data_IF_060396294273
#
_entry.id   IF_060396294273
#
_cell.length_a   1.000
_cell.length_b   1.000
_cell.length_c   1.000
_cell.angle_alpha   90.00
_cell.angle_beta   90.00
_cell.angle_gamma   90.00
#
_symmetry.space_group_name_H-M   'P 1'
#
loop_
_entity.id
_entity.type
_entity.pdbx_description
1 polymer ?
#
# COMPACT_ATOMS: atom_id res chain seq x y z
N UNK A 1 88.47 -6.70 27.07
CA UNK A 1 87.93 -7.59 26.26
C UNK A 1 86.75 -7.36 25.79
N UNK A 2 87.05 -7.32 24.33
CA UNK A 2 86.35 -6.90 23.46
C UNK A 2 84.61 -7.32 24.01
N UNK A 3 83.56 -6.29 23.72
CA UNK A 3 82.53 -6.38 23.13
C UNK A 3 81.56 -4.98 21.97
N UNK A 4 82.14 -5.15 20.95
CA UNK A 4 81.69 -4.38 19.90
C UNK A 4 80.41 -4.48 19.38
N UNK A 5 79.62 -3.10 19.40
CA UNK A 5 78.10 -3.22 19.16
C UNK A 5 77.54 -3.66 18.28
N UNK A 6 76.99 -4.62 17.51
CA UNK A 6 75.83 -5.24 16.68
C UNK A 6 74.83 -4.45 15.92
N UNK A 7 75.01 -3.12 14.95
CA UNK A 7 73.90 -2.86 14.45
C UNK A 7 73.35 -3.50 13.02
N UNK A 8 71.96 -3.82 12.85
CA UNK A 8 71.42 -4.92 11.57
C UNK A 8 71.25 -3.97 11.14
N UNK A 9 71.57 -3.88 9.84
CA UNK A 9 71.25 -3.11 8.67
C UNK A 9 69.72 -3.49 8.13
N UNK A 10 68.64 -2.69 8.07
CA UNK A 10 67.46 -3.10 7.28
C UNK A 10 67.63 -3.06 6.02
N UNK A 11 67.59 -3.88 4.93
CA UNK A 11 66.82 -3.86 3.89
C UNK A 11 65.96 -3.75 2.97
N UNK A 12 65.48 -2.64 2.83
CA UNK A 12 64.04 -1.94 1.84
C UNK A 12 63.85 -3.00 0.70
N UNK A 13 62.89 -3.94 0.49
CA UNK A 13 61.97 -4.96 0.03
C UNK A 13 61.15 -3.77 -0.89
N UNK A 14 61.20 -3.09 -1.69
CA UNK A 14 60.24 -2.60 -2.51
C UNK A 14 59.75 -3.62 -3.19
N UNK A 15 58.79 -4.09 -3.02
CA UNK A 15 57.66 -5.16 -3.64
C UNK A 15 56.44 -4.32 -4.57
N UNK A 16 57.07 -3.85 -5.83
CA UNK A 16 55.95 -3.50 -6.95
C UNK A 16 55.27 -4.66 -7.00
N UNK A 17 53.61 -4.52 -6.48
CA UNK A 17 52.41 -4.81 -6.52
C UNK A 17 52.59 -4.83 -8.24
N UNK A 18 52.12 -5.24 -9.13
CA UNK A 18 51.79 -5.15 -10.55
C UNK A 18 50.14 -5.37 -10.60
N UNK A 19 49.16 -4.85 -9.52
CA UNK A 19 47.54 -5.01 -9.79
C UNK A 19 47.38 -5.01 -11.53
N UNK A 20 47.08 -6.43 -11.58
CA UNK A 20 46.31 -6.49 -12.98
C UNK A 20 44.60 -6.18 -12.47
N UNK A 21 43.82 -5.24 -12.84
CA UNK A 21 42.96 -4.86 -12.35
C UNK A 21 42.27 -5.77 -13.53
N UNK A 22 41.69 -6.51 -13.09
CA UNK A 22 40.59 -7.05 -13.50
C UNK A 22 39.93 -6.47 -14.03
N UNK A 23 39.17 -6.06 -15.55
CA UNK A 23 38.13 -5.50 -16.04
C UNK A 23 37.10 -5.73 -15.59
N UNK A 24 36.05 -5.30 -14.38
CA UNK A 24 34.96 -5.85 -13.69
C UNK A 24 34.45 -5.79 -15.31
N UNK A 25 33.42 -7.07 -15.63
CA UNK A 25 32.87 -6.91 -16.69
C UNK A 25 31.43 -6.01 -16.92
N UNK A 26 31.79 -4.66 -17.46
CA UNK A 26 30.53 -4.02 -18.20
C UNK A 26 29.45 -4.65 -18.40
N UNK A 27 28.12 -5.25 -17.46
CA UNK A 27 27.23 -5.40 -17.51
C UNK A 27 26.68 -5.33 -18.70
N UNK A 28 26.43 -5.75 -20.02
CA UNK A 28 26.29 -5.50 -21.08
C UNK A 28 24.61 -4.92 -21.43
N UNK A 29 24.40 -3.28 -21.46
CA UNK A 29 23.52 -3.18 -21.23
C UNK A 29 21.95 -3.99 -21.85
N UNK A 30 21.22 -4.55 -20.98
CA UNK A 30 20.09 -5.28 -21.71
C UNK A 30 18.93 -4.39 -22.52
N UNK A 31 19.22 -4.69 -23.86
CA UNK A 31 18.35 -3.95 -24.54
C UNK A 31 17.07 -3.55 -24.37
N UNK A 32 16.32 -2.20 -24.49
CA UNK A 32 15.10 -1.92 -23.67
C UNK A 32 14.00 -2.84 -24.69
N UNK A 33 14.28 -3.22 -25.60
CA UNK A 33 13.26 -4.02 -26.29
C UNK A 33 13.07 -5.77 -25.64
N UNK A 34 14.53 -6.05 -24.94
CA UNK A 34 14.11 -7.20 -24.44
C UNK A 34 13.46 -7.21 -23.03
N UNK A 35 13.48 -6.00 -22.30
CA UNK A 35 13.08 -5.72 -21.22
C UNK A 35 11.84 -5.56 -21.21
N UNK A 36 11.25 -4.79 -22.24
CA UNK A 36 10.01 -4.83 -22.81
C UNK A 36 8.97 -5.97 -22.59
N UNK A 37 9.98 -7.06 -23.20
CA UNK A 37 9.33 -8.69 -23.48
C UNK A 37 8.94 -9.23 -21.71
N UNK A 38 9.48 -8.62 -20.99
CA UNK A 38 9.35 -9.06 -19.60
C UNK A 38 8.31 -8.96 -18.92
N UNK A 39 6.94 -9.61 -18.02
CA UNK A 39 6.40 -9.35 -17.09
C UNK A 39 6.90 -8.11 -16.19
N UNK A 40 6.25 -7.50 -15.97
CA UNK A 40 6.37 -6.29 -14.20
C UNK A 40 7.25 -6.75 -13.49
N UNK A 41 6.41 -8.28 -13.02
CA UNK A 41 7.39 -8.41 -11.99
C UNK A 41 9.22 -9.05 -12.04
N UNK A 42 9.11 -9.43 -13.26
CA UNK A 42 10.48 -10.11 -13.38
C UNK A 42 11.44 -8.70 -13.26
N UNK A 43 10.68 -7.40 -14.33
CA UNK A 43 11.60 -6.00 -14.07
C UNK A 43 11.82 -5.35 -12.61
N UNK A 44 10.76 -5.72 -11.97
CA UNK A 44 10.70 -5.29 -10.94
C UNK A 44 11.61 -6.03 -9.84
N UNK A 45 11.93 -7.50 -9.32
CA UNK A 45 12.58 -8.27 -8.72
C UNK A 45 13.97 -8.26 -9.71
N UNK A 46 14.32 -7.93 -10.77
CA UNK A 46 15.67 -8.31 -11.57
C UNK A 46 16.60 -6.94 -11.00
N UNK A 47 15.63 -5.78 -11.04
CA UNK A 47 16.57 -4.48 -11.18
C UNK A 47 15.84 -3.41 -9.88
N UNK A 48 14.85 -3.38 -8.69
CA UNK A 48 14.71 -2.67 -8.08
C UNK A 48 14.98 -2.81 -6.49
N UNK A 49 15.86 -3.51 -6.38
CA UNK A 49 16.56 -4.04 -5.05
C UNK A 49 15.75 -4.03 -4.21
N UNK A 50 14.43 -4.26 -3.69
CA UNK A 50 13.21 -4.22 -3.06
C UNK A 50 13.04 -3.16 -2.05
N UNK A 51 13.16 -1.95 -3.10
CA UNK A 51 12.72 -0.79 -2.82
C UNK A 51 11.27 0.05 -3.33
N UNK A 52 11.35 -1.19 -4.13
CA UNK A 52 9.77 -0.69 -4.94
C UNK A 52 8.99 -1.98 -5.46
N UNK A 53 8.09 -1.99 -5.27
CA UNK A 53 6.92 -2.93 -5.21
C UNK A 53 5.66 -2.16 -6.22
N UNK A 54 5.48 -3.50 -6.66
CA UNK A 54 4.25 -3.59 -7.53
C UNK A 54 3.07 -4.60 -7.74
N UNK A 55 1.98 -4.47 -6.98
CA UNK A 55 1.19 -5.53 -6.47
C UNK A 55 -0.20 -5.24 -7.50
N UNK A 56 -1.60 -6.22 -6.84
CA UNK A 56 -2.59 -6.17 -7.48
C UNK A 56 -3.59 -6.25 -6.67
N UNK A 57 -4.73 -5.82 -6.07
CA UNK A 57 -5.95 -6.57 -5.57
C UNK A 57 -6.58 -7.35 -6.73
N UNK A 58 -6.83 -8.77 -5.75
CA UNK A 58 -7.91 -9.69 -6.12
C UNK A 58 -8.59 -10.15 -5.67
N UNK A 59 -9.69 -10.83 -5.90
CA UNK A 59 -10.52 -11.84 -5.42
C UNK A 59 -10.59 -13.15 -5.38
N UNK A 60 -10.45 -13.82 -4.24
CA UNK A 60 -10.26 -15.35 -3.67
C UNK A 60 -10.49 -16.09 -5.12
N UNK A 61 -12.30 -15.91 -5.13
CA UNK A 61 -12.54 -16.44 -6.22
C UNK A 61 -11.70 -16.49 -7.54
N UNK A 62 -11.34 -15.42 -7.88
CA UNK A 62 -10.21 -15.74 -9.11
C UNK A 62 -8.63 -16.00 -8.98
N UNK A 63 -8.42 -16.64 -7.86
CA UNK A 63 -7.24 -17.11 -7.77
C UNK A 63 -6.27 -17.63 -8.70
N UNK A 64 -7.02 -18.61 -9.74
CA UNK A 64 -6.95 -19.23 -10.85
C UNK A 64 -7.41 -19.09 -11.71
N UNK A 65 -8.27 -18.34 -12.00
CA UNK A 65 -9.17 -17.47 -13.13
C UNK A 65 -8.25 -16.54 -14.10
N UNK A 66 -9.02 -16.03 -15.06
CA UNK A 66 -7.94 -15.51 -15.76
C UNK A 66 -6.88 -14.04 -15.03
N UNK A 67 -8.18 -13.58 -14.50
CA UNK A 67 -7.27 -12.60 -13.38
C UNK A 67 -6.15 -12.69 -13.04
N UNK A 68 -6.25 -14.00 -11.92
CA UNK A 68 -5.44 -14.13 -10.82
C UNK A 68 -4.37 -14.95 -11.43
N UNK A 69 -4.37 -15.34 -13.02
CA UNK A 69 -3.27 -15.89 -13.82
C UNK A 69 -2.52 -14.71 -14.28
N UNK A 70 -3.02 -13.40 -15.01
CA UNK A 70 -2.52 -12.29 -15.15
C UNK A 70 -1.57 -11.74 -13.62
N UNK A 71 -2.60 -11.88 -12.56
CA UNK A 71 -2.02 -11.07 -11.51
C UNK A 71 -0.59 -11.93 -10.97
N UNK A 72 -0.93 -13.37 -11.11
CA UNK A 72 0.40 -14.10 -10.51
C UNK A 72 1.33 -13.80 -11.54
N UNK A 73 1.34 -13.26 -12.89
CA UNK A 73 2.47 -13.44 -13.73
C UNK A 73 3.07 -12.09 -13.91
N UNK A 74 2.19 -11.12 -13.53
CA UNK A 74 2.41 -9.46 -13.70
C UNK A 74 2.82 -8.91 -12.65
N UNK A 75 2.69 -9.26 -10.75
CA UNK A 75 2.72 -8.46 -9.57
C UNK A 75 3.46 -9.21 -8.71
N UNK A 76 4.46 -8.46 -8.24
CA UNK A 76 5.07 -8.87 -6.68
C UNK A 76 4.37 -9.56 -5.32
N UNK A 77 3.53 -8.80 -5.01
CA UNK A 77 2.34 -9.05 -4.34
C UNK A 77 0.84 -9.05 -4.64
N UNK A 78 0.10 -9.29 -4.19
CA UNK A 78 -1.36 -9.20 -4.03
C UNK A 78 -2.24 -8.80 -2.69
N UNK A 79 -3.10 -7.98 -2.79
CA UNK A 79 -4.10 -7.62 -1.82
C UNK A 79 -5.46 -8.23 -2.11
N UNK A 80 -5.73 -9.08 -0.87
CA UNK A 80 -7.11 -9.56 -1.34
C UNK A 80 -7.82 -8.45 -1.32
N UNK A 81 -9.28 -8.23 -1.90
CA UNK A 81 -9.67 -7.34 -2.16
C UNK A 81 -11.07 -7.01 -1.62
N UNK A 82 -11.46 -8.23 -1.10
CA UNK A 82 -12.50 -8.11 0.56
C UNK A 82 -12.71 -9.09 1.41
N UNK A 83 -11.41 -10.12 1.34
CA UNK A 83 -11.62 -11.43 2.07
C UNK A 83 -11.03 -11.32 3.64
N UNK A 84 -10.15 -10.01 3.48
CA UNK A 84 -9.81 -10.08 4.74
C UNK A 84 -10.12 -8.53 5.76
N UNK A 85 -11.43 -8.13 5.10
CA UNK A 85 -12.70 -7.09 5.87
C UNK A 85 -13.08 -8.08 6.98
N UNK A 86 -13.37 -6.34 7.82
CA UNK A 86 -14.01 -7.38 8.90
C UNK A 86 -15.43 -7.50 8.48
N UNK A 87 -16.30 -7.15 7.15
CA UNK A 87 -17.22 -8.03 6.88
C UNK A 87 -17.57 -9.04 6.69
N UNK A 88 -16.27 -9.39 5.91
CA UNK A 88 -16.19 -10.86 5.41
C UNK A 88 -15.86 -11.87 6.74
N UNK A 89 -14.69 -11.95 7.34
CA UNK A 89 -14.06 -12.48 7.96
C UNK A 89 -15.38 -12.51 9.17
N UNK A 90 -16.00 -11.67 9.84
CA UNK A 90 -16.68 -11.95 11.12
C UNK A 90 -18.15 -10.56 10.83
N UNK A 91 -18.86 -11.73 9.66
CA UNK A 91 -20.08 -10.95 9.13
C UNK A 91 -21.36 -10.81 10.37
N UNK A 92 -21.11 -11.69 11.19
CA UNK A 92 -22.05 -11.52 12.37
C UNK A 92 -21.34 -11.78 13.92
N UNK A 93 -21.78 -10.93 14.82
CA UNK A 93 -21.23 -10.74 16.40
C UNK A 93 -20.73 -12.35 16.57
N UNK A 94 -21.15 -13.36 16.35
CA UNK A 94 -21.24 -14.72 16.73
C UNK A 94 -20.35 -15.26 15.59
N UNK A 95 -20.04 -15.09 14.81
CA UNK A 95 -19.14 -15.72 13.36
C UNK A 95 -18.05 -15.55 12.85
N UNK A 96 -17.41 -16.30 12.66
CA UNK A 96 -16.15 -16.46 11.96
C UNK A 96 -16.09 -17.15 10.64
N UNK A 97 -15.62 -16.40 9.62
CA UNK A 97 -14.92 -17.11 8.97
C UNK A 97 -13.67 -16.93 7.86
N UNK A 98 -13.06 -18.16 8.43
CA UNK A 98 -11.26 -17.68 8.04
C UNK A 98 -11.01 -18.72 6.56
N UNK A 99 -12.04 -19.51 5.85
CA UNK A 99 -11.63 -20.22 4.89
C UNK A 99 -10.58 -19.20 3.67
N UNK A 100 -11.53 -18.11 3.59
CA UNK A 100 -10.91 -17.37 2.00
C UNK A 100 -9.81 -16.75 2.70
N UNK A 101 -9.44 -15.97 4.00
CA UNK A 101 -8.25 -15.28 4.07
C UNK A 101 -7.01 -16.37 4.53
N UNK A 102 -7.24 -18.06 4.92
CA UNK A 102 -6.27 -19.09 4.99
C UNK A 102 -6.15 -19.38 3.61
N UNK A 103 -7.19 -19.69 2.22
CA UNK A 103 -7.05 -19.95 1.21
C UNK A 103 -5.80 -19.42 0.83
N UNK A 104 -5.87 -17.69 0.43
CA UNK A 104 -4.74 -16.58 0.46
C UNK A 104 -3.85 -17.17 0.79
N UNK A 105 -3.77 -17.27 1.83
CA UNK A 105 -2.01 -17.15 2.90
C UNK A 105 -1.78 -18.76 2.05
N UNK A 106 -2.34 -19.77 1.84
CA UNK A 106 -1.65 -21.05 1.20
C UNK A 106 -1.46 -20.67 0.07
N UNK A 107 -2.35 -20.11 -0.71
CA UNK A 107 -1.78 -19.58 -2.04
C UNK A 107 -0.95 -18.59 -2.39
N UNK A 108 -0.74 -17.71 -1.12
CA UNK A 108 0.76 -16.62 -1.57
C UNK A 108 1.98 -17.77 -0.95
N UNK A 109 1.96 -18.61 -0.20
CA UNK A 109 3.40 -19.70 0.29
C UNK A 109 3.23 -20.19 -1.67
N UNK A 110 2.81 -21.09 -1.79
CA UNK A 110 2.69 -21.70 -2.75
C UNK A 110 3.29 -21.11 -3.85
N UNK A 111 2.66 -19.68 -4.16
CA UNK A 111 2.90 -19.38 -5.34
C UNK A 111 4.28 -17.88 -5.42
N UNK A 112 4.44 -18.07 -3.89
CA UNK A 112 6.21 -17.23 -3.38
C UNK A 112 5.30 -15.67 -3.75
N UNK A 113 4.58 -15.53 -3.62
CA UNK A 113 3.32 -14.12 -3.68
C UNK A 113 3.34 -13.22 -2.50
N UNK A 114 3.74 -12.02 -2.15
CA UNK A 114 3.82 -11.41 -1.02
C UNK A 114 2.42 -10.96 -0.60
N UNK A 115 1.83 -10.56 0.30
CA UNK A 115 0.16 -10.34 0.84
C UNK A 115 0.66 -9.02 1.58
N UNK A 116 -0.40 -8.30 0.97
CA UNK A 116 -0.91 -6.99 1.65
C UNK A 116 -2.56 -7.02 2.37
N UNK A 117 -2.76 -7.57 4.04
CA UNK A 117 -3.68 -7.54 4.14
C UNK A 117 -4.56 -6.26 4.34
N UNK A 118 -5.83 -6.11 3.68
CA UNK A 118 -6.79 -5.17 3.54
C UNK A 118 -8.08 -5.71 3.79
N UNK A 119 -8.89 -4.84 4.63
CA UNK A 119 -8.52 -3.71 5.79
C UNK A 119 -9.24 -4.12 7.06
N UNK A 120 -8.28 -4.71 8.49
CA UNK A 120 -9.18 -5.46 9.23
C UNK A 120 -10.37 -3.80 9.81
N UNK A 121 -9.60 -2.92 10.44
CA UNK A 121 -10.31 -1.55 11.03
C UNK A 121 -10.71 -0.26 9.84
N UNK A 122 -12.14 -0.49 9.14
CA UNK A 122 -12.29 0.13 7.96
C UNK A 122 -13.73 0.47 8.45
N UNK A 123 -14.43 1.50 6.94
CA UNK A 123 -15.77 1.28 6.85
C UNK A 123 -16.66 0.39 6.39
N UNK A 124 -16.18 -0.18 6.04
CA UNK A 124 -16.26 -2.06 5.20
C UNK A 124 -16.41 -3.03 6.07
N UNK A 125 -16.50 -2.34 7.85
CA UNK A 125 -17.29 -3.32 8.87
C UNK A 125 -18.21 -3.90 8.25
N UNK A 126 -18.88 -4.78 9.47
CA UNK A 126 -19.69 -5.95 9.44
C UNK A 126 -20.87 -5.19 9.33
N UNK A 127 -22.66 -5.05 8.99
CA UNK A 127 -23.61 -4.53 9.61
C UNK A 127 -24.20 -4.13 10.42
N UNK A 128 -23.71 -5.17 11.21
CA UNK A 128 -24.03 -5.09 12.87
C UNK A 128 -23.41 -4.44 13.64
N UNK A 129 -21.96 -3.94 13.31
CA UNK A 129 -21.01 -2.89 13.72
C UNK A 129 -21.91 -1.45 13.67
N UNK A 130 -22.49 -1.75 12.47
CA UNK A 130 -23.16 -0.17 12.04
C UNK A 130 -24.31 0.00 12.57
N UNK A 131 -24.68 -0.55 13.32
CA UNK A 131 -26.20 -1.07 14.35
C UNK A 131 -25.94 0.29 15.11
N UNK A 132 -27.13 1.60 14.87
CA UNK A 132 -27.39 2.75 15.53
C UNK A 132 -27.07 2.84 17.11
N UNK A 133 -27.84 1.52 17.47
CA UNK A 133 -27.87 1.18 18.87
C UNK A 133 -26.49 0.67 19.40
N UNK A 134 -25.60 0.76 18.51
CA UNK A 134 -24.09 0.20 19.16
C UNK A 134 -23.28 0.72 20.33
N UNK A 135 -23.14 0.60 21.76
CA UNK A 135 -22.30 1.17 22.72
C UNK A 135 -21.19 1.43 21.95
N UNK A 136 -20.03 2.72 22.79
CA UNK A 136 -18.17 2.25 22.99
C UNK A 136 -17.87 1.16 23.45
N UNK A 137 -18.65 0.63 24.52
CA UNK A 137 -18.28 -0.67 25.24
C UNK A 137 -18.04 -1.90 24.36
N UNK A 138 -19.61 -2.09 23.09
CA UNK A 138 -19.50 -3.03 22.61
C UNK A 138 -18.97 -2.94 21.32
N UNK A 139 -18.40 -1.78 20.76
CA UNK A 139 -17.07 -1.69 19.49
C UNK A 139 -16.07 -1.44 20.34
N UNK A 140 -15.49 -1.32 21.40
CA UNK A 140 -14.21 -1.35 22.03
C UNK A 140 -14.71 -2.71 22.37
N UNK A 141 -14.64 -3.46 22.57
CA UNK A 141 -14.76 -4.82 23.00
C UNK A 141 -14.72 -5.66 21.54
N UNK A 142 -15.58 -5.58 20.32
CA UNK A 142 -15.28 -6.06 19.35
C UNK A 142 -14.44 -5.64 18.66
N UNK A 143 -13.38 -4.44 18.63
CA UNK A 143 -12.38 -4.22 17.63
C UNK A 143 -11.17 -4.65 18.33
N UNK A 144 -11.14 -5.07 19.95
CA UNK A 144 -10.34 -5.73 20.25
C UNK A 144 -10.70 -7.16 20.05
N UNK A 145 -11.32 -7.60 20.18
CA UNK A 145 -11.71 -9.48 19.72
C UNK A 145 -11.03 -9.37 18.72
N UNK A 146 -11.49 -8.68 17.59
CA UNK A 146 -11.47 -9.02 15.77
C UNK A 146 -10.02 -8.74 15.46
N UNK A 147 -9.24 -7.49 16.12
CA UNK A 147 -7.80 -7.35 15.65
C UNK A 147 -6.85 -8.23 16.03
N UNK A 148 -7.21 -8.37 17.64
CA UNK A 148 -6.54 -9.64 18.69
C UNK A 148 -6.37 -11.10 17.77
N UNK A 149 -7.62 -11.41 17.16
CA UNK A 149 -7.49 -12.77 16.56
C UNK A 149 -6.89 -12.83 14.95
N UNK A 150 -7.15 -12.02 14.39
CA UNK A 150 -6.69 -11.34 13.21
C UNK A 150 -5.33 -11.19 13.19
N UNK A 151 -4.34 -10.47 14.31
CA UNK A 151 -2.77 -10.57 14.00
C UNK A 151 -2.59 -12.05 14.86
N UNK A 152 -3.03 -12.45 15.50
CA UNK A 152 -2.46 -13.89 15.92
C UNK A 152 -2.52 -14.58 15.11
N UNK A 153 -3.58 -14.76 14.53
CA UNK A 153 -3.41 -16.09 13.47
C UNK A 153 -2.76 -15.60 12.34
N UNK A 154 -2.42 -14.59 11.80
CA UNK A 154 -1.47 -14.24 10.85
C UNK A 154 -0.28 -14.04 11.55
N UNK A 155 0.38 -13.94 12.54
CA UNK A 155 1.67 -13.35 13.18
C UNK A 155 2.84 -14.17 12.49
N UNK A 156 2.67 -15.05 12.13
CA UNK A 156 3.87 -16.21 11.54
C UNK A 156 4.33 -16.34 10.08
N UNK A 157 3.06 -15.97 9.14
CA UNK A 157 3.05 -16.00 8.09
C UNK A 157 3.94 -15.24 6.67
N UNK A 158 5.16 -15.95 6.50
CA UNK A 158 6.58 -15.57 5.85
C UNK A 158 6.16 -14.76 4.81
N UNK A 159 4.80 -14.60 4.26
CA UNK A 159 4.20 -13.84 2.89
C UNK A 159 3.41 -12.77 3.26
N UNK A 160 3.47 -12.36 4.81
CA UNK A 160 2.82 -11.13 4.97
C UNK A 160 3.91 -10.34 5.48
N UNK A 161 3.22 -9.18 4.14
CA UNK A 161 4.28 -8.17 4.63
C UNK A 161 3.84 -6.42 4.86
N UNK A 162 2.64 -6.36 4.95
CA UNK A 162 1.66 -5.35 5.15
C UNK A 162 0.25 -5.45 6.01
N UNK A 163 -0.03 -5.11 6.92
CA UNK A 163 -1.53 -4.67 7.12
C UNK A 163 -1.68 -3.19 7.12
N UNK A 164 -3.15 -3.22 6.41
CA UNK A 164 -3.52 -1.61 6.59
C UNK A 164 -3.95 -1.68 7.56
N UNK A 165 -3.95 -1.72 8.59
CA UNK A 165 -4.62 -1.70 10.38
C UNK A 165 -5.60 -0.32 10.28
N UNK A 166 -5.85 0.63 9.72
CA UNK A 166 -6.90 1.53 9.33
C UNK A 166 -7.11 1.78 8.02
N UNK A 167 -8.56 1.89 7.50
CA UNK A 167 -8.65 2.43 6.32
C UNK A 167 -9.36 3.36 6.51
N UNK A 168 -9.26 4.20 5.38
CA UNK A 168 -10.57 5.42 5.59
C UNK A 168 -10.49 6.79 6.70
N UNK A 169 -9.56 7.20 7.38
CA UNK A 169 -10.23 7.67 8.96
C UNK A 169 -10.73 9.12 8.46
N UNK A 170 -10.21 9.40 7.42
CA UNK A 170 -10.62 10.84 7.64
C UNK A 170 -11.17 11.01 6.14
N UNK A 171 -12.43 12.19 6.49
CA UNK A 171 -13.34 12.88 4.79
C UNK A 171 -12.84 13.49 3.81
N UNK A 172 -13.11 12.27 3.16
CA UNK A 172 -12.22 12.68 1.51
C UNK A 172 -13.46 14.27 1.43
N UNK A 173 -14.48 14.19 1.80
CA UNK A 173 -15.61 14.95 1.03
C UNK A 173 -16.20 15.91 2.33
N UNK A 174 -17.39 16.90 1.63
CA UNK A 174 -18.40 17.65 2.77
C UNK A 174 -19.54 16.66 2.88
N UNK A 175 -19.99 15.86 4.11
CA UNK A 175 -21.31 15.43 3.82
C UNK A 175 -21.82 16.04 5.31
N UNK A 176 -23.82 15.99 4.82
CA UNK A 176 -24.51 16.44 5.90
C UNK A 176 -25.36 15.07 6.25
N UNK A 177 -25.20 14.83 7.62
CA UNK A 177 -26.05 13.72 8.25
C UNK A 177 -27.30 14.34 9.09
N UNK A 178 -28.35 13.72 8.89
CA UNK A 178 -29.32 14.26 10.14
C UNK A 178 -29.54 14.17 11.66
N UNK A 179 -28.99 13.11 11.80
CA UNK A 179 -28.28 12.71 13.15
C UNK A 179 -27.35 12.62 13.81
N UNK A 180 -26.23 12.25 13.15
CA UNK A 180 -24.78 12.79 13.44
C UNK A 180 -24.49 14.11 12.95
N UNK A 181 -24.87 15.20 12.08
CA UNK A 181 -24.55 16.39 11.93
C UNK A 181 -23.82 16.39 10.51
N UNK A 182 -23.14 17.47 10.28
CA UNK A 182 -22.13 17.81 9.07
C UNK A 182 -20.68 17.51 9.48
N UNK A 183 -19.99 17.20 8.71
CA UNK A 183 -19.11 16.71 8.38
C UNK A 183 -18.19 17.11 7.38
N UNK A 184 -16.97 17.93 7.14
CA UNK A 184 -16.69 18.66 6.48
C UNK A 184 -15.10 17.64 5.84
N UNK A 185 -14.64 17.93 4.26
CA UNK A 185 -13.51 17.37 4.35
C UNK A 185 -12.56 17.75 5.40
N UNK A 186 -11.45 16.78 5.53
CA UNK A 186 -10.21 16.37 6.22
C UNK A 186 -10.75 16.68 7.78
N UNK A 187 -12.17 16.39 8.50
CA UNK A 187 -12.72 16.06 9.62
C UNK A 187 -12.24 14.57 9.86
N UNK A 188 -12.11 13.86 10.54
CA UNK A 188 -12.47 12.29 11.03
C UNK A 188 -13.85 11.73 10.37
N UNK A 189 -13.50 10.40 9.56
CA UNK A 189 -14.45 10.49 8.82
C UNK A 189 -15.22 9.14 10.19
N UNK A 190 -16.38 9.24 10.05
CA UNK A 190 -17.53 9.25 11.03
C UNK A 190 -18.59 8.64 10.77
N UNK A 191 -19.43 8.27 11.92
CA UNK A 191 -20.90 7.51 11.81
C UNK A 191 -21.56 7.99 11.25
N UNK A 192 -23.01 7.76 10.19
CA UNK A 192 -24.15 8.21 9.94
C UNK A 192 -25.44 7.37 10.21
N UNK A 193 -26.45 8.25 9.82
CA UNK A 193 -27.89 7.60 10.34
C UNK A 193 -27.88 6.27 9.32
N UNK A 194 -28.17 4.86 9.89
CA UNK A 194 -28.72 3.36 9.38
C UNK A 194 -27.27 2.85 8.90
N UNK A 195 -27.29 1.97 8.32
CA UNK A 195 -26.34 0.51 8.10
C UNK A 195 -25.82 0.81 6.73
N UNK A 196 -26.66 1.59 5.90
CA UNK A 196 -26.63 1.47 4.24
C UNK A 196 -25.62 2.30 3.72
N UNK A 197 -25.67 3.60 4.74
CA UNK A 197 -24.34 4.49 3.91
C UNK A 197 -23.21 3.73 4.30
N UNK A 198 -21.69 4.96 3.15
CA UNK A 198 -20.58 4.17 3.51
C UNK A 198 -20.55 5.19 4.69
N UNK A 199 -19.74 4.73 5.53
CA UNK A 199 -20.21 5.84 6.93
C UNK A 199 -18.70 4.99 7.78
N UNK A 200 -18.30 5.10 8.82
CA UNK A 200 -17.29 5.06 9.94
C UNK A 200 -17.69 5.10 11.22
N UNK A 201 -18.66 3.60 12.05
CA UNK A 201 -19.40 3.48 12.73
C UNK A 201 -17.92 3.56 14.12
N UNK A 202 -16.95 3.58 14.10
CA UNK A 202 -15.89 3.12 15.34
C UNK A 202 -15.63 4.55 15.72
N UNK A 203 -15.99 6.22 14.97
CA UNK A 203 -16.09 6.72 16.22
C UNK A 203 -16.99 7.45 17.14
N UNK A 204 -17.81 6.09 17.40
CA UNK A 204 -18.84 6.26 18.35
C UNK A 204 -17.98 5.79 19.69
N UNK A 205 -16.93 4.99 19.42
CA UNK A 205 -16.27 4.57 20.23
C UNK A 205 -15.74 6.49 21.84
N UNK A 206 -15.59 7.47 20.82
CA UNK A 206 -14.66 8.58 21.28
C UNK A 206 -13.54 8.67 20.55
N UNK A 207 -13.45 9.87 21.71
CA UNK A 207 -12.13 10.78 20.77
C UNK A 207 -10.83 11.28 22.04
N UNK A 208 -9.71 11.09 22.02
CA UNK A 208 -8.99 11.37 22.61
C UNK A 208 -8.98 12.91 22.84
N UNK A 209 -9.47 13.46 23.95
CA UNK A 209 -9.57 15.04 24.79
C UNK A 209 -8.50 16.04 24.82
N UNK A 210 -6.88 14.90 25.06
CA UNK A 210 -5.85 15.17 25.27
C UNK A 210 -4.98 15.48 23.98
N UNK A 211 -5.64 14.88 23.00
CA UNK A 211 -4.97 15.19 21.19
C UNK A 211 -5.50 16.29 20.47
N UNK A 212 -4.21 16.95 19.83
CA UNK A 212 -4.59 18.34 19.42
C UNK A 212 -5.74 17.99 18.25
N UNK A 213 -5.35 16.88 17.46
CA UNK A 213 -6.65 16.97 16.13
C UNK A 213 -7.85 15.90 17.01
N UNK A 214 -8.18 15.49 18.19
CA UNK A 214 -8.89 14.64 18.93
C UNK A 214 -8.98 13.47 18.16
N UNK A 215 -7.85 12.77 18.10
CA UNK A 215 -8.01 11.19 17.66
C UNK A 215 -8.91 10.68 17.99
N UNK A 216 -9.31 9.50 16.90
CA UNK A 216 -10.51 8.74 17.51
C UNK A 216 -9.94 7.44 18.09
N UNK A 217 -10.25 6.97 19.10
CA UNK A 217 -10.06 6.31 20.30
C UNK A 217 -9.66 4.85 19.27
N UNK A 218 -11.02 4.25 18.49
CA UNK A 218 -10.65 3.33 17.86
C UNK A 218 -8.90 3.16 16.96
N UNK A 219 -9.04 4.11 16.49
CA UNK A 219 -7.52 4.34 15.54
C UNK A 219 -6.27 3.84 17.11
N UNK A 220 -5.71 4.30 17.84
CA UNK A 220 -5.49 4.02 19.42
C UNK A 220 -5.49 2.27 19.46
N UNK A 221 -6.85 2.18 19.54
CA UNK A 221 -6.51 0.88 20.59
C UNK A 221 -6.18 -0.45 19.07
N UNK A 222 -6.27 0.09 18.19
CA UNK A 222 -5.88 -0.92 16.32
C UNK A 222 -4.72 -0.21 16.13
N UNK A 223 -4.16 0.05 16.71
CA UNK A 223 -2.48 0.54 16.15
C UNK A 223 -1.82 -0.37 17.83
N UNK A 224 -2.73 0.41 18.93
CA UNK A 224 -2.29 -0.72 20.48
C UNK A 224 -2.29 -2.70 19.76
N UNK A 225 -2.87 -2.68 19.66
CA UNK A 225 -2.80 -4.26 18.99
C UNK A 225 -2.47 -4.48 18.13
N UNK A 226 -2.20 -3.96 17.27
CA UNK A 226 -1.39 -3.91 15.96
C UNK A 226 -0.04 -4.21 16.40
N UNK A 227 0.37 -3.24 16.97
CA UNK A 227 2.10 -3.10 17.60
C UNK A 227 2.70 -4.20 18.88
N UNK A 228 1.48 -4.67 19.47
CA UNK A 228 1.66 -5.82 20.03
C UNK A 228 1.74 -7.31 19.91
N UNK A 229 1.14 -7.53 18.71
CA UNK A 229 0.41 -8.82 18.42
C UNK A 229 0.84 -8.89 16.90
N UNK A 230 1.30 -8.05 15.99
CA UNK A 230 1.90 -8.21 14.55
C UNK A 230 3.29 -8.67 14.88
N UNK A 231 4.14 -9.32 14.24
CA UNK A 231 4.93 -9.66 14.11
C UNK A 231 6.32 -8.38 13.47
N UNK A 232 7.57 -8.41 14.12
CA UNK A 232 8.17 -7.39 13.74
C UNK A 232 8.23 -7.18 12.10
N UNK A 233 8.14 -8.22 11.66
CA UNK A 233 8.37 -8.03 9.77
C UNK A 233 7.77 -7.61 9.04
N UNK A 234 6.16 -7.64 9.41
CA UNK A 234 4.86 -6.68 9.09
C UNK A 234 4.88 -5.74 8.92
N UNK A 235 4.30 -5.02 8.40
CA UNK A 235 4.76 -3.72 8.41
C UNK A 235 3.32 -2.76 8.88
N UNK A 236 3.02 -2.21 9.62
CA UNK A 236 1.81 -1.47 9.83
C UNK A 236 1.30 -0.02 9.16
N UNK A 237 0.28 -0.61 8.02
CA UNK A 237 -0.15 0.42 7.06
C UNK A 237 -1.60 1.49 7.54
N UNK A 238 -1.55 2.90 7.75
CA UNK A 238 -2.62 3.58 7.67
C UNK A 238 -2.91 4.07 6.12
N UNK A 239 -4.21 3.13 5.52
CA UNK A 239 -4.65 3.63 4.08
C UNK A 239 -5.75 4.26 3.76
N UNK A 240 -5.53 5.47 3.52
CA UNK A 240 -6.19 6.42 3.34
C UNK A 240 -7.24 6.57 1.90
N UNK A 241 -8.38 6.76 1.23
CA UNK A 241 -8.76 7.31 -0.17
C UNK A 241 -9.06 8.73 0.38
N UNK A 242 -9.42 9.54 -1.19
CA UNK A 242 -9.49 10.91 -1.78
C UNK A 242 -8.55 10.92 -2.98
N UNK A 243 -8.55 12.10 -3.60
CA UNK A 243 -7.74 12.56 -4.87
C UNK A 243 -6.48 13.56 -4.19
N UNK A 244 -6.17 13.12 -3.03
CA UNK A 244 -4.75 13.84 -2.68
C UNK A 244 -4.79 14.78 -2.43
N UNK A 245 -6.08 15.10 -1.08
CA UNK A 245 -6.19 16.96 -1.34
C UNK A 245 -5.06 17.31 0.59
N UNK A 246 -5.31 18.35 -0.25
CA UNK A 246 -4.06 18.69 1.21
C UNK A 246 -4.18 18.40 2.22
N UNK A 247 -5.70 19.30 3.06
CA UNK A 247 -6.02 19.01 3.97
C UNK A 247 -6.03 17.92 4.52
N UNK A 248 -6.07 16.76 3.71
CA UNK A 248 -6.56 15.39 4.48
C UNK A 248 -5.21 14.86 4.76
N UNK A 249 -4.20 15.01 4.01
CA UNK A 249 -2.61 14.35 4.56
C UNK A 249 -2.09 15.63 5.52
N UNK A 250 -2.32 16.21 5.62
CA UNK A 250 -1.72 17.48 6.42
C UNK A 250 -2.31 16.66 8.21
N UNK A 251 -3.97 16.13 7.86
CA UNK A 251 -4.23 15.91 9.53
C UNK A 251 -3.51 14.33 9.41
N UNK A 252 -3.00 13.46 8.32
CA UNK A 252 -2.71 12.42 8.27
C UNK A 252 -1.50 12.23 8.59
N UNK A 253 -0.21 13.78 8.49
CA UNK A 253 0.79 13.38 9.01
C UNK A 253 1.13 13.95 10.70
N UNK A 254 -0.13 14.45 10.94
CA UNK A 254 -0.14 14.89 12.79
C UNK A 254 -0.70 13.78 12.66
N UNK A 255 -1.42 12.61 12.95
CA UNK A 255 -2.15 11.45 13.28
C UNK A 255 -0.62 10.34 12.86
N UNK A 256 0.33 10.53 12.14
CA UNK A 256 1.29 9.64 12.65
C UNK A 256 2.11 9.88 13.92
N UNK A 257 2.69 11.23 13.76
CA UNK A 257 3.30 11.36 15.10
C UNK A 257 2.36 11.58 16.53
N UNK A 258 0.90 11.44 16.22
CA UNK A 258 0.18 11.62 17.72
C UNK A 258 0.69 9.90 18.11
N UNK A 259 0.05 8.76 17.18
CA UNK A 259 0.76 7.61 17.15
C UNK A 259 1.84 7.03 17.48
N UNK A 260 2.81 7.47 16.98
CA UNK A 260 4.07 7.53 17.20
C UNK A 260 4.97 7.78 18.80
N UNK A 261 4.25 9.41 19.02
CA UNK A 261 4.83 9.38 20.12
C UNK A 261 3.65 9.30 21.25
N UNK A 262 2.98 7.58 21.18
CA UNK A 262 2.47 7.26 22.10
C UNK A 262 2.92 5.94 22.08
N UNK A 263 4.21 5.57 21.48
CA UNK A 263 5.22 4.01 21.22
C UNK A 263 4.26 3.29 20.39
N UNK A 264 3.23 3.51 19.61
CA UNK A 264 2.79 3.08 18.25
C UNK A 264 3.80 2.66 17.09
N UNK A 265 3.94 1.32 16.17
CA UNK A 265 4.14 1.10 15.48
C UNK A 265 3.47 2.28 14.23
N UNK A 266 4.41 2.60 13.71
CA UNK A 266 3.60 3.09 12.10
C UNK A 266 4.52 3.14 11.27
N UNK A 267 4.72 2.17 10.23
CA UNK A 267 5.45 1.79 9.63
C UNK A 267 5.68 2.35 7.70
N UNK A 268 4.29 2.87 7.42
CA UNK A 268 4.07 3.68 5.92
C UNK A 268 2.55 3.47 5.69
N UNK A 269 2.13 4.47 4.99
CA UNK A 269 1.05 5.29 4.34
C UNK A 269 0.82 4.92 3.15
N UNK A 270 -0.83 4.42 3.00
CA UNK A 270 -1.26 4.26 1.71
C UNK A 270 -1.97 5.14 1.27
N UNK A 271 -1.69 5.99 0.04
CA UNK A 271 -3.01 6.28 -0.86
C UNK A 271 -3.73 5.00 -1.84
N UNK A 272 -5.11 5.50 -1.59
CA UNK A 272 -5.71 4.19 -2.64
C UNK A 272 -5.69 4.72 -3.94
N UNK A 273 -5.77 6.00 -4.81
CA UNK A 273 -4.78 6.26 -6.22
C UNK A 273 -6.21 5.81 -7.05
N UNK A 274 -7.84 5.95 -6.01
CA UNK A 274 -8.95 5.82 -7.19
C UNK A 274 -9.11 7.17 -8.23
N UNK A 275 -8.47 7.39 -8.98
CA UNK A 275 -8.53 8.74 -9.54
C UNK A 275 -8.64 8.76 -11.17
N UNK A 276 -9.08 10.17 -11.84
CA UNK A 276 -9.57 10.20 -13.25
C UNK A 276 -8.56 10.11 -14.08
N UNK A 277 -8.45 9.93 -15.59
CA UNK A 277 -7.78 10.10 -16.26
C UNK A 277 -7.54 11.58 -16.65
N UNK A 278 -6.23 11.57 -16.45
CA UNK A 278 -5.81 13.50 -16.48
C UNK A 278 -5.59 14.15 -14.71
N UNK A 279 -5.77 13.22 -13.84
CA UNK A 279 -5.04 13.52 -12.17
C UNK A 279 -4.08 14.78 -12.07
N UNK A 280 -2.97 14.11 -13.14
CA UNK A 280 -2.15 14.62 -13.42
C UNK A 280 -1.38 16.19 -13.91
N UNK A 281 -2.66 16.65 -14.58
CA UNK A 281 -2.99 18.19 -15.47
C UNK A 281 -3.11 18.69 -14.08
N UNK A 282 -4.10 18.41 -12.86
CA UNK A 282 -4.86 19.34 -12.49
C UNK A 282 -3.85 20.09 -11.36
N UNK A 283 -3.45 21.56 -11.62
CA UNK A 283 -2.59 22.12 -10.62
C UNK A 283 -2.11 21.44 -9.08
N UNK A 284 -0.28 21.21 -8.98
CA UNK A 284 -0.06 20.92 -7.81
C UNK A 284 -0.46 19.26 -7.10
N UNK A 285 -1.36 18.82 -7.81
CA UNK A 285 -1.00 17.38 -7.59
C UNK A 285 0.07 16.13 -7.50
N UNK A 286 0.78 16.27 -8.67
CA UNK A 286 2.14 15.73 -8.71
C UNK A 286 3.23 16.54 -7.93
N UNK A 287 3.07 17.79 -7.83
CA UNK A 287 4.00 18.47 -6.73
C UNK A 287 3.53 17.70 -5.09
N UNK A 288 2.86 17.58 -5.27
CA UNK A 288 2.22 17.73 -3.78
C UNK A 288 2.23 15.84 -3.13
N UNK A 289 2.15 15.02 -4.41
CA UNK A 289 2.75 14.08 -4.40
C UNK A 289 3.99 13.82 -3.78
N UNK A 290 5.05 13.88 -4.64
CA UNK A 290 6.21 14.10 -4.87
C UNK A 290 6.86 14.43 -3.62
N UNK A 291 6.64 15.93 -2.92
CA UNK A 291 6.63 16.18 -1.73
C UNK A 291 5.96 15.40 -0.32
N UNK A 292 5.13 15.19 -0.39
CA UNK A 292 4.61 14.09 0.51
C UNK A 292 5.39 12.47 0.83
N UNK A 293 5.72 12.34 -0.73
CA UNK A 293 6.83 10.96 -0.75
C UNK A 293 7.96 11.21 -0.05
N UNK A 294 8.25 12.31 -0.03
CA UNK A 294 10.06 12.71 0.55
C UNK A 294 9.67 13.00 2.17
N UNK A 295 8.62 13.35 2.39
CA UNK A 295 8.08 13.73 3.54
C UNK A 295 8.01 12.52 4.75
N UNK A 296 6.84 11.32 3.81
CA UNK A 296 7.53 10.18 4.40
C UNK A 296 8.90 9.32 4.77
N UNK A 297 9.63 9.24 3.58
CA UNK A 297 10.85 8.92 3.76
C UNK A 297 12.14 9.76 5.06
N UNK A 298 11.45 11.18 5.10
CA UNK A 298 12.48 12.01 5.68
C UNK A 298 12.29 11.78 7.38
N UNK A 299 10.52 10.53 7.51
CA UNK A 299 10.09 10.15 8.78
C UNK A 299 10.21 8.93 8.64
N UNK A 300 10.81 8.38 8.03
CA UNK A 300 11.22 6.86 8.18
C UNK A 300 10.04 6.07 7.76
N UNK A 301 8.95 6.64 6.82
CA UNK A 301 8.06 5.83 6.32
C UNK A 301 8.31 5.40 5.43
N UNK A 302 7.41 4.23 5.38
CA UNK A 302 7.11 3.84 3.50
C UNK A 302 5.72 4.42 2.90
N UNK A 303 5.80 4.35 1.71
CA UNK A 303 4.72 5.14 0.79
C UNK A 303 4.35 4.32 -0.39
N UNK A 304 2.94 3.91 -0.29
CA UNK A 304 2.36 3.30 -1.36
C UNK A 304 0.98 3.73 -1.86
N UNK A 305 1.35 3.75 -3.17
CA UNK A 305 0.03 3.30 -3.64
C UNK A 305 -0.50 1.82 -3.82
N UNK A 306 -2.61 2.03 -3.18
CA UNK A 306 -2.62 0.92 -2.82
C UNK A 306 -3.48 0.17 -3.42
N UNK A 307 -4.45 0.79 -4.50
CA UNK A 307 -5.60 0.80 -4.96
C UNK A 307 -6.03 1.07 -6.07
N UNK A 308 -4.67 1.37 -6.78
CA UNK A 308 -4.79 2.49 -8.28
C UNK A 308 -5.77 1.96 -9.73
N UNK A 309 -6.80 2.92 -10.08
CA UNK A 309 -7.48 2.84 -10.85
C UNK A 309 -7.58 4.26 -11.56
N UNK A 310 -7.07 4.23 -12.77
CA UNK A 310 -7.42 5.75 -13.18
C UNK A 310 -8.35 5.68 -14.74
N UNK A 311 -9.68 5.62 -14.29
CA UNK A 311 -11.00 6.02 -14.15
C UNK A 311 -11.03 6.46 -15.43
N UNK A 312 -12.01 6.13 -16.92
CA UNK A 312 -12.83 6.56 -18.40
C UNK A 312 -13.92 6.09 -17.80
N UNK A 313 -14.59 7.13 -17.33
CA UNK A 313 -15.96 7.08 -16.67
C UNK A 313 -17.23 7.10 -17.93
N UNK A 314 -16.79 7.98 -19.32
CA UNK A 314 -17.22 7.81 -20.46
C UNK A 314 -17.19 6.71 -21.06
N UNK A 315 -16.55 5.43 -20.74
CA UNK A 315 -16.04 4.75 -21.40
C UNK A 315 -15.55 4.78 -22.49
N UNK A 316 -15.17 6.08 -23.13
CA UNK A 316 -14.35 6.41 -24.52
C UNK A 316 -13.09 5.63 -24.59
N UNK A 317 -12.61 4.81 -25.10
CA UNK A 317 -11.67 3.79 -25.61
C UNK A 317 -10.66 4.92 -26.49
N UNK A 318 -10.84 5.93 -27.01
CA UNK A 318 -10.41 6.49 -28.08
C UNK A 318 -9.27 7.52 -26.50
N UNK A 319 -9.39 7.36 -25.42
CA UNK A 319 -8.54 8.43 -24.30
C UNK A 319 -7.93 7.67 -23.20
N UNK A 320 -7.71 5.75 -24.31
CA UNK A 320 -6.75 4.88 -23.41
C UNK A 320 -5.26 5.75 -23.47
N UNK A 321 -5.02 6.39 -24.62
CA UNK A 321 -3.49 7.28 -24.50
C UNK A 321 -3.30 8.08 -23.57
N UNK A 322 -4.46 8.26 -23.00
CA UNK A 322 -4.29 9.95 -21.89
C UNK A 322 -4.42 9.33 -20.55
N UNK A 323 -4.96 7.90 -20.39
CA UNK A 323 -5.41 7.42 -19.61
C UNK A 323 -3.69 6.80 -19.00
N UNK A 324 -2.93 5.99 -20.04
CA UNK A 324 -1.72 5.77 -20.07
C UNK A 324 -0.56 7.03 -19.17
N UNK A 325 -0.87 8.20 -19.90
CA UNK A 325 0.34 8.84 -19.50
C UNK A 325 -0.13 9.46 -17.93
N UNK A 326 -1.19 8.87 -17.57
CA UNK A 326 -1.84 9.01 -15.71
C UNK A 326 -0.80 8.04 -15.26
N UNK A 327 -1.07 6.96 -15.97
CA UNK A 327 -0.13 6.00 -15.01
C UNK A 327 0.84 6.23 -15.23
N UNK A 328 1.52 6.71 -16.41
CA UNK A 328 3.25 6.53 -16.39
C UNK A 328 3.68 8.23 -15.51
N UNK A 329 2.92 8.96 -15.35
CA UNK A 329 2.94 9.93 -14.54
C UNK A 329 3.04 10.06 -12.66
N UNK A 330 2.17 9.11 -12.48
CA UNK A 330 1.96 8.46 -11.28
C UNK A 330 2.90 7.85 -10.88
N UNK A 331 3.63 6.28 -11.28
CA UNK A 331 4.86 5.75 -11.68
C UNK A 331 6.12 6.38 -11.61
N UNK A 332 6.05 6.92 -12.29
CA UNK A 332 7.36 7.71 -12.68
C UNK A 332 7.86 8.67 -11.59
N UNK A 333 6.64 9.57 -10.53
CA UNK A 333 6.93 10.36 -9.70
C UNK A 333 7.49 9.28 -8.32
N UNK A 334 6.43 7.93 -8.38
CA UNK A 334 7.04 7.09 -7.14
C UNK A 334 8.72 6.68 -7.59
N UNK A 335 8.60 6.37 -8.63
CA UNK A 335 10.14 6.48 -9.31
C UNK A 335 11.35 7.12 -8.95
N UNK A 336 11.18 8.18 -9.51
CA UNK A 336 12.41 9.33 -8.02
C UNK A 336 12.44 8.68 -6.65
N UNK A 337 11.83 8.12 -5.86
CA UNK A 337 12.40 8.33 -4.55
C UNK A 337 12.31 7.11 -4.17
N UNK A 338 12.71 5.64 -5.27
CA UNK A 338 13.51 4.65 -4.59
C UNK A 338 14.75 4.77 -4.17
N UNK A 339 15.16 5.48 -4.35
CA UNK A 339 16.78 5.60 -3.74
C UNK A 339 16.75 6.32 -1.94
N UNK A 340 15.39 6.83 -1.67
CA UNK A 340 15.29 7.72 -0.60
C UNK A 340 14.51 6.92 0.51
N UNK A 341 14.05 5.90 -0.28
CA UNK A 341 12.90 4.57 0.98
C UNK A 341 11.82 3.69 -0.16
N UNK A 342 11.73 2.57 0.37
CA UNK A 342 10.61 1.80 0.14
C UNK A 342 9.59 2.58 -0.80
N UNK A 343 8.74 2.39 -1.86
CA UNK A 343 7.59 3.07 -1.94
C UNK A 343 6.98 1.45 -2.77
N UNK A 344 5.68 1.83 -3.01
CA UNK A 344 4.93 0.89 -3.37
C UNK A 344 4.06 1.27 -4.64
N UNK A 345 3.58 0.63 -5.61
CA UNK A 345 2.30 0.39 -6.34
C UNK A 345 1.32 -0.49 -6.45
N UNK A 346 0.30 -0.47 -6.38
CA UNK A 346 -0.97 -1.31 -6.55
C UNK A 346 -2.03 -1.07 -7.48
N UNK A 347 -2.69 -2.26 -8.19
CA UNK A 347 -3.59 -1.72 -8.65
C UNK A 347 -5.05 -2.32 -8.53
N UNK A 348 -5.95 -1.84 -8.22
CA UNK A 348 -7.32 -2.18 -8.10
C UNK A 348 -8.35 -2.81 -8.77
N UNK A 349 -8.10 -4.36 -8.52
CA UNK A 349 -8.09 -5.65 -9.75
C UNK A 349 -7.49 -5.28 -11.27
N UNK A 350 -7.49 -6.17 -11.62
CA UNK A 350 -7.08 -7.10 -13.31
C UNK A 350 -7.34 -6.09 -14.25
N UNK A 351 -9.32 -6.44 -14.18
CA UNK A 351 -9.90 -6.21 -15.54
C UNK A 351 -11.30 -5.56 -14.95
N UNK A 352 -11.77 -4.46 -16.16
CA UNK A 352 -12.65 -3.70 -15.35
C UNK A 352 -14.22 -4.47 -14.81
N UNK A 353 -14.15 -5.34 -15.26
CA UNK A 353 -15.67 -6.44 -14.47
C UNK A 353 -15.22 -6.94 -13.27
N UNK A 354 -13.87 -7.28 -12.68
CA UNK A 354 -13.13 -7.06 -11.79
C UNK A 354 -14.04 -6.30 -10.09
N UNK A 355 -14.05 -4.89 -10.95
CA UNK A 355 -14.57 -3.82 -10.18
C UNK A 355 -15.84 -3.62 -9.72
N UNK A 356 -15.93 -2.95 -8.42
CA UNK A 356 -17.19 -2.31 -8.31
C UNK A 356 -17.62 -1.70 -9.82
N UNK A 357 -17.00 -0.74 -10.38
CA UNK A 357 -17.76 -0.05 -11.36
C UNK A 357 -17.14 -0.24 -12.65
N UNK A 358 -17.30 -1.57 -13.38
CA UNK A 358 -17.13 -2.22 -14.74
C UNK A 358 -17.15 -1.44 -15.99
N UNK A 359 -17.77 -0.35 -15.80
CA UNK A 359 -18.28 0.38 -17.27
C UNK A 359 -17.06 1.75 -17.16
N UNK A 360 -16.20 2.15 -15.78
CA UNK A 360 -15.45 2.99 -15.91
C UNK A 360 -14.11 3.21 -16.18
N UNK A 361 -13.62 1.79 -17.15
CA UNK A 361 -12.62 1.45 -17.82
C UNK A 361 -11.32 1.55 -16.98
N UNK A 362 -11.03 1.29 -15.97
CA UNK A 362 -10.02 1.72 -14.97
C UNK A 362 -8.81 0.80 -14.77
N UNK A 363 -8.97 -0.10 -15.69
CA UNK A 363 -7.83 -0.93 -15.09
C UNK A 363 -6.63 -1.55 -16.24
N UNK A 364 -5.66 -2.04 -15.43
CA UNK A 364 -4.80 -2.40 -16.85
C UNK A 364 -5.03 -3.50 -18.18
N UNK A 365 -6.05 -4.25 -17.55
CA UNK A 365 -6.60 -4.90 -18.85
C UNK A 365 -7.82 -4.85 -19.11
N UNK A 366 -8.59 -5.18 -20.12
CA UNK A 366 -9.78 -5.51 -20.65
C UNK A 366 -10.40 -6.76 -20.16
N UNK A 367 -11.54 -6.44 -20.23
CA UNK A 367 -12.26 -7.55 -19.83
C UNK A 367 -11.81 -9.16 -20.78
N UNK A 368 -11.34 -9.14 -21.89
CA UNK A 368 -11.05 -10.03 -22.35
C UNK A 368 -9.21 -10.90 -22.18
N UNK A 369 -8.61 -9.77 -21.36
CA UNK A 369 -7.39 -9.84 -21.12
C UNK A 369 -6.44 -9.61 -21.71
N UNK A 370 -6.46 -8.34 -22.55
CA UNK A 370 -5.47 -7.36 -23.29
C UNK A 370 -5.29 -6.62 -22.58
N UNK A 371 -3.87 -6.74 -22.27
CA UNK A 371 -3.16 -5.06 -21.80
C UNK A 371 -3.52 -4.04 -22.45
N UNK A 372 -4.29 -3.11 -21.76
CA UNK A 372 -3.88 -1.79 -22.31
C UNK A 372 -2.86 -0.43 -22.11
N UNK A 373 -2.57 0.24 -23.27
CA UNK A 373 -1.76 1.26 -23.20
C UNK A 373 -1.39 1.62 -21.92
N UNK A 374 -1.90 1.69 -20.88
CA UNK A 374 -1.36 1.97 -19.40
C UNK A 374 -0.22 1.02 -19.04
N UNK A 375 -0.73 -0.05 -19.58
CA UNK A 375 0.41 -1.39 -18.73
C UNK A 375 1.72 -1.66 -19.44
N UNK A 376 2.08 -1.59 -20.98
CA UNK A 376 3.37 -1.08 -21.44
C UNK A 376 3.64 0.97 -21.26
N UNK A 377 2.99 1.41 -20.43
CA UNK A 377 3.12 2.64 -20.58
C UNK A 377 4.09 3.06 -18.78
N UNK A 378 3.37 1.90 -17.98
CA UNK A 378 4.33 1.60 -16.66
C UNK A 378 5.57 1.28 -16.80
N UNK A 379 5.62 0.31 -17.99
CA UNK A 379 6.53 -0.82 -18.15
C UNK A 379 7.96 -0.09 -18.82
N UNK A 380 7.59 1.02 -19.76
CA UNK A 380 8.43 1.98 -20.16
C UNK A 380 9.22 3.10 -19.00
N UNK A 381 8.17 3.17 -18.13
CA UNK A 381 8.84 4.24 -16.76
C UNK A 381 9.30 3.62 -16.09
N UNK A 382 9.15 2.18 -15.70
CA UNK A 382 10.53 0.99 -15.30
C UNK A 382 12.00 0.94 -15.82
N UNK A 383 11.00 0.68 -16.90
CA UNK A 383 13.18 0.62 -17.92
C UNK A 383 13.71 2.09 -18.15
N UNK A 384 12.81 2.77 -18.25
CA UNK A 384 13.82 4.31 -18.58
C UNK A 384 14.51 4.56 -17.33
N UNK A 385 13.92 4.20 -15.78
CA UNK A 385 14.24 4.74 -14.61
C UNK A 385 15.70 3.63 -14.02
N UNK A 386 15.49 2.59 -15.06
CA UNK A 386 17.18 1.61 -14.83
C UNK A 386 18.07 1.96 -15.63
N UNK A 387 17.78 2.60 -16.95
CA UNK A 387 18.72 2.87 -17.92
C UNK A 387 19.24 4.69 -18.46
N UNK A 388 18.63 5.27 -17.08
CA UNK A 388 18.65 6.42 -16.78
C UNK A 388 20.05 6.52 -15.83
#
# INVERSE_FOLDING_TARGET
MLMKKLIPVIYLLCIHWISCAQEIPQKVPIPESELMRLPIKEIVTNYYNGNFYIGTANHGKLIDELSGRIAAREFDYMTPANDFKQSYIHPTYDSWRWELPDNWITYAKDKKIRLRLHSPISPQCSKWVKEDNRTPEELTRMLEEYMTQLCIRYANQPNVQWIDVVNETIAKENVKDPVFGDQKRGEWFGARQGTSLWENPWTIIGFDAESEIRTPLYINKAFEIATQYAPSGVKLIINQHGNFEEVVWERMKKLVSYLREKGYRVDGLGWQAHIDTGWEKIPGNVERLDKFISWCHQHSLEFHITEMNVWIKDGDTTRETEQAETYGKVTSTLLKHVHEGVVGISFWNVRDEDTPNEKWMGCLWDNAGRARPGYERIKQELINHITQ
#
